data_IF_923027843126
#
_entry.id   IF_923027843126
#
_cell.length_a   1.000
_cell.length_b   1.000
_cell.length_c   1.000
_cell.angle_alpha   90.00
_cell.angle_beta   90.00
_cell.angle_gamma   90.00
#
_symmetry.space_group_name_H-M   'P 1'
#
loop_
_entity.id
_entity.type
_entity.pdbx_description
1 polymer ?
#
# COMPACT_ATOMS: atom_id res chain seq x y z
N UNK A 1 -4.99 -1.83 -6.02
CA UNK A 1 -6.33 -0.45 -5.03
C UNK A 1 -5.44 0.45 -6.38
N UNK A 2 -6.24 1.55 -6.66
CA UNK A 2 -5.77 2.62 -7.47
C UNK A 2 -6.55 3.93 -6.55
N UNK A 3 -5.55 5.06 -6.48
CA UNK A 3 -5.64 6.14 -5.53
C UNK A 3 -5.02 6.81 -6.52
N UNK A 4 -6.08 7.77 -7.04
CA UNK A 4 -6.32 8.91 -7.99
C UNK A 4 -5.46 9.84 -7.03
N UNK A 5 -5.83 10.45 -5.86
CA UNK A 5 -5.51 11.78 -5.06
C UNK A 5 -4.07 11.45 -4.73
N UNK A 6 -3.36 10.30 -4.56
CA UNK A 6 -1.86 9.88 -4.97
C UNK A 6 -1.29 10.16 -5.90
N UNK A 7 -2.16 9.70 -7.00
CA UNK A 7 -1.42 8.99 -8.68
C UNK A 7 -0.75 7.70 -8.24
N UNK A 8 -1.77 7.27 -7.47
CA UNK A 8 -0.79 5.64 -6.97
C UNK A 8 -1.17 4.17 -7.11
N UNK A 9 -0.92 3.06 -7.28
CA UNK A 9 -1.50 1.85 -7.33
C UNK A 9 -0.50 0.95 -6.34
N UNK A 10 -1.44 0.22 -5.67
CA UNK A 10 -0.22 -0.61 -4.57
C UNK A 10 -1.27 -2.09 -4.35
N UNK A 11 -0.89 -2.79 -4.01
CA UNK A 11 -1.50 -4.08 -3.45
C UNK A 11 -1.81 -4.48 -1.98
N UNK A 12 -2.70 -4.76 -0.89
CA UNK A 12 -2.97 -4.80 0.05
C UNK A 12 -2.75 -6.64 0.16
N UNK A 13 -1.99 -7.17 1.37
CA UNK A 13 -2.71 -8.43 1.36
C UNK A 13 -3.23 -8.53 2.84
N UNK A 14 -4.00 -9.17 3.09
CA UNK A 14 -5.46 -9.57 4.02
C UNK A 14 -4.65 -10.96 3.91
N UNK A 15 -3.94 -11.43 4.80
CA UNK A 15 -4.10 -13.25 5.19
C UNK A 15 -5.23 -13.39 6.21
N UNK A 16 -5.21 -14.44 6.09
CA UNK A 16 -6.87 -15.35 7.00
C UNK A 16 -5.73 -15.13 8.46
N UNK A 17 -6.86 -14.73 9.46
CA UNK A 17 -6.38 -14.19 10.68
C UNK A 17 -7.62 -13.77 11.80
N UNK A 18 -7.75 -13.52 12.94
CA UNK A 18 -8.45 -12.82 13.91
C UNK A 18 -8.83 -11.40 13.19
N UNK A 19 -10.16 -11.00 13.51
CA UNK A 19 -10.67 -9.64 13.13
C UNK A 19 -10.15 -8.42 13.90
N UNK A 20 -9.62 -8.47 15.30
CA UNK A 20 -9.57 -7.56 16.60
C UNK A 20 -7.86 -7.10 16.26
N UNK A 21 -7.14 -7.63 15.27
CA UNK A 21 -5.93 -7.78 15.61
C UNK A 21 -5.34 -8.40 14.19
N UNK A 22 -6.16 -7.88 13.05
CA UNK A 22 -5.54 -8.58 11.63
C UNK A 22 -4.70 -7.73 11.13
N UNK A 23 -3.43 -7.99 10.79
CA UNK A 23 -2.24 -7.76 10.49
C UNK A 23 -2.46 -7.68 8.61
N UNK A 24 -1.70 -6.78 8.57
CA UNK A 24 -1.74 -6.59 6.45
C UNK A 24 0.01 -6.73 6.16
N UNK A 25 -0.11 -6.45 4.68
CA UNK A 25 1.09 -6.87 4.55
C UNK A 25 0.44 -5.17 3.08
N UNK A 26 1.83 -4.93 2.99
CA UNK A 26 1.61 -3.33 1.30
C UNK A 26 2.10 -3.81 0.40
N UNK A 27 2.17 -4.40 -0.44
CA UNK A 27 3.00 -4.67 -1.71
C UNK A 27 2.78 -3.37 -2.77
N UNK A 28 4.07 -2.47 -3.27
CA UNK A 28 4.20 -1.48 -3.74
C UNK A 28 5.64 -1.33 -4.53
N UNK A 29 5.26 -0.18 -5.37
CA UNK A 29 6.60 0.32 -6.46
C UNK A 29 6.46 2.27 -6.80
N UNK A 30 7.12 2.87 -6.48
CA UNK A 30 6.51 4.38 -7.18
C UNK A 30 7.46 4.87 -7.72
N UNK A 31 7.20 6.19 -8.57
CA UNK A 31 8.39 6.40 -9.38
C UNK A 31 8.39 7.74 -8.47
N UNK A 32 7.61 8.38 -7.77
CA UNK A 32 7.98 9.21 -6.58
C UNK A 32 7.32 10.68 -7.47
N UNK A 33 6.21 10.66 -8.63
CA UNK A 33 6.08 11.66 -9.12
C UNK A 33 4.71 12.63 -8.35
N UNK A 34 4.42 11.51 -7.76
CA UNK A 34 2.74 11.95 -6.59
C UNK A 34 3.70 12.60 -5.74
N UNK A 35 2.72 12.11 -4.55
CA UNK A 35 3.01 12.36 -3.07
C UNK A 35 3.97 12.00 -2.35
N UNK A 36 4.01 10.39 -2.57
CA UNK A 36 4.98 8.96 -1.96
C UNK A 36 6.45 9.68 -2.96
N UNK A 37 7.08 9.20 -2.54
CA UNK A 37 8.62 9.60 -3.02
C UNK A 37 9.10 8.31 -3.46
N UNK A 38 9.98 8.15 -4.93
CA UNK A 38 10.22 6.71 -5.17
C UNK A 38 10.86 5.72 -4.50
N UNK A 39 10.01 4.56 -4.88
CA UNK A 39 10.99 3.20 -4.30
C UNK A 39 10.90 2.32 -5.48
N UNK A 40 11.31 1.42 -5.25
CA UNK A 40 11.82 0.02 -5.82
C UNK A 40 11.31 -1.18 -5.58
N UNK A 41 10.75 -2.31 -5.86
CA UNK A 41 10.45 -3.45 -5.29
C UNK A 41 11.51 -3.78 -4.39
N UNK A 42 12.62 -4.03 -4.20
CA UNK A 42 13.75 -4.40 -4.12
C UNK A 42 14.02 -3.64 -2.64
N UNK A 43 13.88 -2.35 -2.76
CA UNK A 43 13.99 -1.63 -1.49
C UNK A 43 12.93 -1.78 -0.60
N UNK A 44 11.53 -1.53 -1.07
CA UNK A 44 9.93 -1.87 -0.38
C UNK A 44 9.96 -3.28 0.32
N UNK A 45 10.43 -4.11 -0.35
CA UNK A 45 10.16 -5.41 0.45
C UNK A 45 11.61 -5.99 1.06
N UNK A 46 12.56 -5.37 1.06
CA UNK A 46 13.51 -6.03 2.01
C UNK A 46 13.68 -5.19 3.26
N UNK A 47 12.99 -4.55 3.40
CA UNK A 47 12.90 -3.22 4.49
C UNK A 47 11.80 -3.62 6.06
N UNK A 48 12.96 -4.18 6.63
CA UNK A 48 12.20 -4.35 7.92
C UNK A 48 10.75 -2.89 8.49
N UNK A 49 9.59 -2.61 8.69
CA UNK A 49 9.16 -1.60 8.95
C UNK A 49 9.42 -1.66 10.66
N UNK A 50 9.26 -0.49 10.90
CA UNK A 50 9.49 0.00 12.67
C UNK A 50 8.05 -0.58 13.13
N UNK A 51 7.09 -0.46 12.70
CA UNK A 51 5.93 -1.01 12.99
C UNK A 51 4.59 -1.18 11.99
N UNK A 52 4.37 -2.36 12.18
CA UNK A 52 3.37 -3.53 11.44
C UNK A 52 2.18 -2.88 10.81
N UNK A 53 1.79 -3.06 9.95
CA UNK A 53 0.17 -2.19 9.19
C UNK A 53 -0.79 -3.53 9.71
N UNK A 54 -2.06 -2.75 10.01
CA UNK A 54 -3.10 -3.52 10.45
C UNK A 54 -4.05 -3.22 9.90
N UNK A 55 -5.38 -3.80 9.28
CA UNK A 55 -6.48 -3.84 8.56
C UNK A 55 -7.08 -2.47 8.65
N UNK A 56 -7.24 -1.90 10.08
CA UNK A 56 -8.12 -0.71 10.47
C UNK A 56 -7.07 0.37 10.30
N UNK A 57 -5.59 0.30 9.91
CA UNK A 57 -5.04 1.24 9.48
C UNK A 57 -5.32 1.93 7.86
N UNK A 58 -5.81 0.90 7.66
CA UNK A 58 -6.07 1.05 5.78
C UNK A 58 -8.14 1.58 5.64
N UNK A 59 -8.68 0.79 6.31
CA UNK A 59 -10.25 1.24 6.68
C UNK A 59 -10.17 3.06 7.53
N UNK A 60 -8.71 3.25 8.32
CA UNK A 60 -9.64 4.34 8.73
C UNK A 60 -8.79 5.48 7.32
N UNK A 61 -7.77 5.14 6.64
CA UNK A 61 -7.48 6.11 6.12
C UNK A 61 -8.60 5.84 4.49
N UNK A 62 -8.89 5.09 4.33
CA UNK A 62 -10.19 5.11 3.10
C UNK A 62 -11.66 5.98 4.02
N UNK A 63 -11.39 6.01 5.13
CA UNK A 63 -12.65 6.62 5.60
C UNK A 63 -12.41 8.13 5.42
N UNK A 64 -10.83 8.57 6.02
CA UNK A 64 -10.43 9.98 6.17
C UNK A 64 -10.45 10.28 4.40
N UNK A 65 -10.39 9.71 3.40
CA UNK A 65 -10.29 10.13 2.29
C UNK A 65 -11.92 10.60 1.78
N UNK A 66 -12.32 9.62 2.45
CA UNK A 66 -13.96 9.68 1.87
C UNK A 66 -15.00 11.04 2.55
N UNK A 67 -14.22 11.60 3.54
CA UNK A 67 -14.13 12.78 4.52
C UNK A 67 -13.70 13.85 4.00
N UNK A 68 -12.81 13.49 3.11
CA UNK A 68 -11.90 14.69 2.50
C UNK A 68 -10.83 15.43 3.17
N UNK A 69 -10.22 14.10 4.66
CA UNK A 69 -9.60 14.64 5.37
C UNK A 69 -8.28 14.17 4.91
N UNK A 70 -6.97 15.32 4.98
CA UNK A 70 -5.56 14.51 4.92
C UNK A 70 -5.28 14.55 6.33
N UNK A 71 -4.66 13.01 6.71
CA UNK A 71 -3.96 12.53 7.77
C UNK A 71 -2.61 11.88 7.42
N UNK A 72 -1.89 13.16 7.57
CA UNK A 72 -0.47 13.22 6.85
C UNK A 72 0.41 12.03 7.50
N UNK A 73 0.36 11.66 8.86
CA UNK A 73 0.66 10.67 10.07
C UNK A 73 0.19 9.48 9.26
N UNK A 74 -0.58 8.98 9.01
CA UNK A 74 -1.24 7.95 8.52
C UNK A 74 -1.20 7.65 7.38
N UNK A 75 -0.70 8.53 6.18
CA UNK A 75 -0.27 8.45 4.47
C UNK A 75 1.20 8.15 4.97
N UNK A 76 2.14 8.86 5.94
CA UNK A 76 3.09 8.02 5.98
C UNK A 76 3.22 6.60 6.07
N UNK A 77 2.76 6.28 7.84
CA UNK A 77 2.51 5.11 8.37
C UNK A 77 2.55 4.03 7.19
N UNK A 78 1.56 4.12 6.42
CA UNK A 78 1.14 3.40 5.33
C UNK A 78 2.03 3.44 4.04
N UNK A 79 2.30 4.31 3.67
CA UNK A 79 2.99 4.52 2.32
C UNK A 79 4.27 4.87 2.35
N UNK A 80 5.36 5.56 2.99
CA UNK A 80 6.41 5.76 3.28
C UNK A 80 7.08 4.49 4.14
N UNK A 81 8.70 4.21 3.83
CA UNK A 81 8.98 2.88 3.75
C UNK A 81 9.80 3.32 5.11
N UNK A 82 9.98 4.63 5.58
CA UNK A 82 10.27 5.10 7.23
C UNK A 82 9.92 5.66 7.76
N UNK A 83 8.49 5.74 7.60
CA UNK A 83 7.13 6.26 8.50
C UNK A 83 7.24 7.57 8.38
N UNK A 84 8.30 8.67 7.32
CA UNK A 84 8.00 9.78 7.69
C UNK A 84 7.03 10.89 7.11
N UNK A 85 6.20 11.37 7.50
CA UNK A 85 5.57 12.27 6.86
C UNK A 85 6.28 13.49 6.12
N UNK A 86 7.42 13.99 6.57
CA UNK A 86 8.19 14.95 6.30
C UNK A 86 9.04 14.30 4.92
N UNK A 87 8.87 13.44 4.74
CA UNK A 87 9.71 12.84 3.03
C UNK A 87 8.58 12.85 2.41
N UNK A 88 7.25 13.58 2.43
CA UNK A 88 6.26 12.86 1.38
C UNK A 88 6.01 14.48 1.03
N UNK A 89 5.47 14.54 -0.25
CA UNK A 89 5.01 15.76 -0.69
C UNK A 89 3.40 15.89 -0.97
N UNK A 90 3.00 16.34 0.48
CA UNK A 90 1.48 16.69 0.29
C UNK A 90 0.76 17.93 -0.28
N UNK A 91 1.66 18.67 -0.92
CA UNK A 91 0.80 19.92 -1.82
C UNK A 91 0.87 19.36 -3.59
N UNK A 92 1.20 17.97 -3.20
CA UNK A 92 0.98 17.06 -4.21
C UNK A 92 -0.43 16.11 -4.52
N UNK A 93 -1.19 16.50 -3.52
CA UNK A 93 -2.14 15.81 -3.24
C UNK A 93 -3.15 16.30 -4.35
N UNK A 94 -3.93 15.47 -5.16
CA UNK A 94 -5.20 15.92 -6.01
C UNK A 94 -6.48 15.62 -4.97
N UNK A 95 -6.98 16.63 -4.49
CA UNK A 95 -8.23 16.61 -3.37
C UNK A 95 -9.30 15.80 -4.33
N UNK A 96 -9.60 16.82 -4.87
CA UNK A 96 -10.82 16.67 -6.19
C UNK A 96 -11.38 15.31 -6.43
N UNK A 97 -9.83 14.57 -6.42
CA UNK A 97 -10.34 13.40 -7.12
C UNK A 97 -9.91 12.01 -5.60
N UNK A 98 -10.32 12.42 -4.19
CA UNK A 98 -10.05 11.43 -3.30
C UNK A 98 -11.26 10.39 -3.19
N UNK A 99 -12.17 11.28 -3.31
CA UNK A 99 -13.43 9.74 -4.10
C UNK A 99 -13.56 9.06 -5.21
N UNK A 100 -12.40 8.92 -6.16
CA UNK A 100 -12.08 8.37 -7.29
C UNK A 100 -11.25 7.72 -7.11
N UNK A 101 -10.87 6.65 -5.99
CA UNK A 101 -10.33 5.53 -5.68
C UNK A 101 -11.23 3.76 -5.91
N UNK A 102 -10.77 3.37 -6.73
CA UNK A 102 -11.07 2.21 -7.26
C UNK A 102 -10.41 1.07 -6.38
N UNK A 103 -11.30 0.15 -6.04
CA UNK A 103 -10.96 -1.19 -5.10
C UNK A 103 -11.24 -2.73 -6.36
N UNK A 104 -10.32 -3.38 -6.19
CA UNK A 104 -10.55 -4.62 -6.19
C UNK A 104 -9.95 -5.57 -5.47
N UNK A 105 -11.27 -6.45 -4.89
CA UNK A 105 -11.12 -7.54 -3.91
C UNK A 105 -11.37 -8.88 -4.14
N UNK A 106 -10.50 -9.64 -4.11
CA UNK A 106 -10.52 -11.20 -4.56
C UNK A 106 -10.03 -11.75 -3.12
N UNK A 107 -10.75 -13.01 -3.07
CA UNK A 107 -10.04 -13.78 -2.32
C UNK A 107 -9.06 -14.65 -2.93
N UNK A 108 -7.96 -15.51 -2.18
CA UNK A 108 -6.86 -15.89 -2.66
C UNK A 108 -6.30 -17.38 -2.09
N UNK A 109 -5.47 -18.36 -2.42
CA UNK A 109 -4.97 -19.54 -1.58
C UNK A 109 -3.45 -19.22 -1.47
N UNK A 110 -2.66 -19.71 -0.18
CA UNK A 110 -1.06 -19.19 -0.18
C UNK A 110 -1.24 -19.95 -0.95
N UNK A 111 -1.07 -22.07 -1.24
CA UNK A 111 -0.63 -22.19 -2.32
C UNK A 111 -0.74 -21.95 -3.70
N UNK A 112 -1.85 -20.79 -4.56
CA UNK A 112 -1.77 -20.54 -5.50
C UNK A 112 -0.67 -19.44 -6.04
N UNK A 113 -0.46 -18.62 -4.62
CA UNK A 113 0.65 -17.74 -4.59
C UNK A 113 1.73 -18.29 -4.77
N UNK A 114 1.94 -19.25 -4.07
CA UNK A 114 3.52 -19.74 -4.31
C UNK A 114 3.74 -20.72 -5.16
N UNK A 115 2.92 -21.10 -6.20
CA UNK A 115 2.98 -21.78 -7.20
C UNK A 115 2.94 -20.62 -8.32
N UNK A 116 2.47 -19.43 -7.90
CA UNK A 116 2.82 -18.79 -9.52
C UNK A 116 3.94 -17.93 -9.25
N UNK A 117 4.52 -18.12 -7.68
CA UNK A 117 6.18 -17.29 -8.37
C UNK A 117 6.93 -18.30 -8.16
N UNK A 118 6.50 -19.38 -7.89
CA UNK A 118 7.74 -20.78 -8.41
C UNK A 118 7.81 -20.71 -10.34
N UNK A 119 6.70 -20.90 -10.73
CA UNK A 119 6.45 -20.76 -11.78
C UNK A 119 7.27 -19.67 -12.78
N UNK A 120 7.46 -17.93 -12.10
CA UNK A 120 7.58 -16.66 -12.28
C UNK A 120 9.45 -17.06 -12.04
N UNK A 121 9.72 -18.00 -11.32
CA UNK A 121 11.47 -18.04 -10.88
C UNK A 121 11.97 -18.94 -11.65
N UNK A 122 11.52 -19.72 -12.51
CA UNK A 122 11.77 -20.90 -13.48
C UNK A 122 12.29 -20.12 -14.29
N UNK A 123 10.98 -19.41 -14.95
CA UNK A 123 10.98 -18.46 -16.59
C UNK A 123 11.73 -17.99 -16.27
N UNK A 124 13.11 -17.00 -15.20
CA UNK A 124 13.85 -16.39 -14.73
C UNK A 124 15.27 -16.75 -15.16
N UNK A 125 14.84 -18.18 -15.08
CA UNK A 125 16.63 -18.89 -15.39
C UNK A 125 17.11 -19.22 -16.60
N UNK A 126 16.54 -18.15 -17.59
CA UNK A 126 16.99 -18.56 -19.43
C UNK A 126 18.29 -16.98 -19.22
#
# INVERSE_FOLDING_TARGET
MKIKALGHSYVIDIPSGKNDSRQCFLYQTDLGEGVTRQITASEWMQMERSNPLFLHDFLSYTQAMNNNTVNQTLIAKIFDITQSPNLLKFERLCLSTFKESTFLLKEYTENLVLENIEQILSKRTI
#
